data_IF_234233682448
#
_entry.id   IF_234233682448
#
_cell.length_a   1.000
_cell.length_b   1.000
_cell.length_c   1.000
_cell.angle_alpha   90.00
_cell.angle_beta   90.00
_cell.angle_gamma   90.00
#
_symmetry.space_group_name_H-M   'P 1'
#
loop_
_entity.id
_entity.type
_entity.pdbx_description
1 polymer ?
#
# COMPACT_ATOMS: atom_id res chain seq x y z
N UNK A 1 28.71 18.88 -6.85
CA UNK A 1 27.19 20.39 -6.16
C UNK A 1 26.61 20.59 -7.02
N UNK A 2 26.32 20.06 -8.54
CA UNK A 2 25.09 20.42 -9.38
C UNK A 2 24.27 18.98 -9.46
N UNK A 3 24.50 18.11 -9.18
CA UNK A 3 23.84 16.95 -9.27
C UNK A 3 22.97 17.04 -7.92
N UNK A 4 22.42 17.34 -6.44
CA UNK A 4 21.83 17.60 -5.75
C UNK A 4 20.73 18.94 -5.92
N UNK A 5 21.14 19.60 -6.38
CA UNK A 5 20.28 21.06 -6.52
C UNK A 5 18.90 20.18 -8.12
N UNK A 6 19.60 19.69 -8.70
CA UNK A 6 18.85 19.16 -9.93
C UNK A 6 17.60 18.34 -9.28
N UNK A 7 18.12 17.30 -8.52
CA UNK A 7 17.74 15.99 -8.07
C UNK A 7 16.36 16.92 -6.40
N UNK A 8 16.79 17.80 -6.08
CA UNK A 8 15.83 18.81 -5.45
C UNK A 8 15.11 19.76 -6.13
N UNK A 9 15.18 20.14 -7.38
CA UNK A 9 14.53 20.66 -8.48
C UNK A 9 13.50 20.01 -8.66
N UNK A 10 13.77 18.52 -9.65
CA UNK A 10 13.11 17.61 -10.04
C UNK A 10 11.93 16.66 -8.78
N UNK A 11 12.28 16.84 -7.90
CA UNK A 11 11.59 16.81 -6.42
C UNK A 11 10.47 17.59 -6.31
N UNK A 12 10.85 18.70 -6.30
CA UNK A 12 10.21 20.28 -6.09
C UNK A 12 8.81 20.28 -7.30
N UNK A 13 9.45 19.88 -8.58
CA UNK A 13 8.47 19.93 -9.62
C UNK A 13 7.26 18.44 -9.35
N UNK A 14 7.98 17.77 -9.53
CA UNK A 14 7.20 16.31 -9.03
C UNK A 14 6.01 16.76 -7.74
N UNK A 15 6.37 16.94 -6.88
CA UNK A 15 5.66 17.85 -5.98
C UNK A 15 4.32 18.68 -5.90
N UNK A 16 4.82 19.54 -6.68
CA UNK A 16 4.01 20.75 -7.16
C UNK A 16 3.34 19.87 -8.24
N UNK A 17 3.56 19.15 -9.00
CA UNK A 17 2.99 18.73 -10.03
C UNK A 17 1.39 17.71 -9.36
N UNK A 18 1.83 16.80 -8.23
CA UNK A 18 1.05 16.00 -7.15
C UNK A 18 -0.14 16.94 -6.59
N UNK A 19 0.66 18.38 -5.88
CA UNK A 19 -0.58 19.20 -5.18
C UNK A 19 -0.86 19.83 -6.39
N UNK A 20 -1.28 19.52 -7.23
CA UNK A 20 -2.51 20.19 -8.37
C UNK A 20 -3.25 19.34 -8.77
N UNK A 21 -2.14 17.69 -8.59
CA UNK A 21 -3.27 16.32 -8.85
C UNK A 21 -4.22 16.50 -8.02
N UNK A 22 -3.61 16.43 -6.88
CA UNK A 22 -4.72 15.64 -5.45
C UNK A 22 -5.71 17.24 -5.48
N UNK A 23 -5.53 18.27 -5.39
CA UNK A 23 -6.53 19.65 -5.39
C UNK A 23 -8.04 19.04 -6.63
N UNK A 24 -7.95 18.51 -8.20
CA UNK A 24 -8.68 18.12 -8.47
C UNK A 24 -8.79 16.88 -8.72
N UNK A 25 -8.67 15.79 -7.69
CA UNK A 25 -8.81 14.53 -7.61
C UNK A 25 -9.98 14.05 -7.31
N UNK A 26 -10.68 13.01 -8.13
CA UNK A 26 -12.04 12.97 -7.57
C UNK A 26 -11.61 11.38 -6.98
N UNK A 27 -12.34 10.87 -5.78
CA UNK A 27 -12.08 9.81 -4.51
C UNK A 27 -12.12 8.63 -5.45
N UNK A 28 -10.45 7.61 -5.21
CA UNK A 28 -10.81 6.88 -6.04
C UNK A 28 -11.28 5.83 -5.33
N UNK A 29 -11.78 4.87 -5.84
CA UNK A 29 -12.24 3.84 -5.37
C UNK A 29 -10.94 2.35 -4.47
N UNK A 30 -11.51 1.88 -3.27
CA UNK A 30 -10.51 0.93 -2.73
C UNK A 30 -10.12 -0.47 -3.64
N UNK A 31 -9.43 -1.16 -3.21
CA UNK A 31 -9.26 -2.12 -3.89
C UNK A 31 -9.95 -3.35 -3.20
N UNK A 32 -10.63 -4.05 -4.43
CA UNK A 32 -11.63 -5.24 -4.45
C UNK A 32 -10.58 -6.57 -3.45
N UNK A 33 -11.67 -6.63 -2.33
CA UNK A 33 -11.08 -8.02 -1.97
C UNK A 33 -11.57 -8.92 -2.87
N UNK A 34 -11.31 -10.27 -3.78
CA UNK A 34 -11.40 -11.06 -4.28
C UNK A 34 -11.40 -12.41 -3.26
N UNK A 35 -10.41 -13.08 -2.47
CA UNK A 35 -10.15 -13.86 -2.24
C UNK A 35 -9.88 -13.58 -0.70
N UNK A 36 -10.62 -14.82 0.57
CA UNK A 36 -10.57 -14.54 1.45
C UNK A 36 -10.38 -15.59 2.53
N UNK A 37 -9.44 -16.32 3.13
CA UNK A 37 -9.81 -17.49 4.36
C UNK A 37 -9.00 -17.03 5.57
N UNK A 38 -9.41 -17.88 6.30
CA UNK A 38 -8.76 -17.58 7.76
C UNK A 38 -6.74 -17.36 7.87
N UNK A 39 -6.34 -17.50 6.64
CA UNK A 39 -4.81 -17.10 6.81
C UNK A 39 -4.88 -16.50 5.79
N UNK A 40 -5.40 -15.97 4.87
CA UNK A 40 -5.01 -15.03 3.49
C UNK A 40 -6.03 -14.67 3.06
N UNK A 41 -5.86 -13.09 2.81
CA UNK A 41 -6.82 -11.92 2.44
C UNK A 41 -6.31 -11.88 0.89
N UNK A 42 -6.88 -11.69 -0.74
CA UNK A 42 -6.21 -11.49 -1.87
C UNK A 42 -6.67 -10.37 -2.01
N UNK A 43 -6.33 -9.05 -2.93
CA UNK A 43 -6.69 -7.83 -3.54
C UNK A 43 -7.04 -7.76 -4.67
N UNK A 44 -7.44 -7.08 -5.45
CA UNK A 44 -7.64 -7.18 -6.98
C UNK A 44 -7.01 -5.73 -6.99
N UNK A 45 -5.87 -5.36 -7.81
CA UNK A 45 -4.93 -4.13 -8.49
C UNK A 45 -5.30 -3.76 -9.33
N UNK A 46 -5.84 -2.36 -9.88
CA UNK A 46 -6.06 -2.11 -11.59
C UNK A 46 -4.59 -0.89 -11.74
N UNK A 47 -4.63 -0.79 -12.90
CA UNK A 47 -3.23 -0.06 -12.98
C UNK A 47 -3.98 0.34 -14.57
N UNK A 48 -3.83 1.53 -15.25
CA UNK A 48 -4.42 1.56 -16.47
C UNK A 48 -3.09 0.85 -17.56
N UNK A 49 -3.61 0.48 -18.67
CA UNK A 49 -3.61 -0.30 -19.66
C UNK A 49 -2.84 -1.94 -19.29
N UNK A 50 -2.86 -1.94 -18.01
CA UNK A 50 -2.13 -3.40 -17.66
C UNK A 50 -3.53 -4.40 -17.21
N UNK A 51 -3.04 -6.00 -17.04
CA UNK A 51 -3.72 -6.87 -16.80
C UNK A 51 -3.79 -6.54 -15.21
N UNK A 52 -5.03 -6.81 -14.44
CA UNK A 52 -5.59 -7.21 -13.01
C UNK A 52 -4.13 -7.70 -12.21
N UNK A 53 -3.60 -7.04 -11.37
CA UNK A 53 -2.79 -7.73 -10.52
C UNK A 53 -3.35 -8.04 -9.61
N UNK A 54 -2.70 -8.82 -8.58
CA UNK A 54 -2.97 -9.38 -7.02
C UNK A 54 -1.88 -9.12 -6.30
N UNK A 55 -2.72 -8.45 -4.74
CA UNK A 55 -1.78 -8.31 -3.75
C UNK A 55 -2.40 -9.37 -2.44
N UNK A 56 -2.04 -9.60 -1.63
CA UNK A 56 -2.02 -10.35 -0.67
C UNK A 56 -1.78 -10.52 1.03
N UNK A 57 -2.15 -10.70 1.96
CA UNK A 57 -1.87 -10.48 3.70
C UNK A 57 -2.26 -11.80 3.66
N UNK A 58 -0.87 -12.17 4.93
CA UNK A 58 -1.19 -13.63 5.37
C UNK A 58 -1.18 -13.63 6.98
N UNK A 59 -1.66 -14.35 7.27
CA UNK A 59 -1.95 -14.31 8.92
C UNK A 59 -0.74 -14.72 9.68
N UNK A 60 0.05 -14.34 10.80
CA UNK A 60 1.18 -14.77 11.15
C UNK A 60 0.84 -14.41 12.94
N UNK A 61 1.40 -15.28 13.35
CA UNK A 61 1.59 -14.50 15.08
C UNK A 61 1.85 -13.06 15.87
N UNK A 62 2.80 -12.65 14.67
CA UNK A 62 3.40 -11.26 15.16
C UNK A 62 2.14 -10.03 14.45
N UNK A 63 1.25 -10.71 13.81
CA UNK A 63 0.62 -9.71 12.92
C UNK A 63 -0.78 -8.99 13.43
N UNK A 64 -1.01 -9.42 15.30
CA UNK A 64 -2.39 -9.28 15.70
C UNK A 64 -3.04 -7.27 15.66
N UNK A 65 -1.79 -6.68 15.57
CA UNK A 65 -2.07 -5.53 15.76
C UNK A 65 -1.25 -4.87 14.61
N UNK A 66 -1.88 -5.55 13.38
CA UNK A 66 -1.54 -4.90 12.15
C UNK A 66 -3.18 -4.65 11.52
N UNK A 67 -2.55 -3.62 10.38
CA UNK A 67 -4.18 -3.18 10.08
C UNK A 67 -4.01 -3.21 8.74
N UNK A 68 -4.89 -3.15 7.99
CA UNK A 68 -5.10 -3.30 6.02
C UNK A 68 -5.47 -1.80 5.47
N UNK A 69 -5.16 -0.71 5.09
CA UNK A 69 -5.06 0.31 4.66
C UNK A 69 -5.49 0.21 3.33
N UNK A 70 -6.32 0.44 2.65
CA UNK A 70 -6.08 1.00 1.38
C UNK A 70 -5.98 2.14 0.84
N UNK A 71 -5.02 2.41 0.35
CA UNK A 71 -4.04 3.98 -0.20
C UNK A 71 -4.55 4.39 -1.22
N UNK A 72 -4.86 5.45 -1.58
CA UNK A 72 -4.84 6.38 -3.09
C UNK A 72 -3.04 6.71 -3.40
N UNK A 73 -2.91 5.80 -4.47
CA UNK A 73 -1.74 5.68 -5.19
C UNK A 73 -1.07 7.13 -4.96
N UNK A 74 -1.63 7.98 -5.84
CA UNK A 74 -0.84 9.50 -5.82
C UNK A 74 -1.02 10.31 -4.69
N UNK A 75 -1.55 10.10 -3.83
CA UNK A 75 -2.23 10.77 -2.34
C UNK A 75 -0.53 10.30 -1.25
N UNK A 76 -0.56 8.91 -1.56
CA UNK A 76 0.15 7.94 -1.07
C UNK A 76 1.69 8.39 -1.32
N UNK A 77 1.28 8.31 -2.88
CA UNK A 77 3.06 8.47 -3.44
C UNK A 77 3.26 10.29 -2.77
N UNK A 78 2.51 10.85 -2.87
CA UNK A 78 3.06 12.49 -2.67
C UNK A 78 3.06 12.78 -1.17
N UNK A 79 2.83 11.65 -0.21
CA UNK A 79 3.20 12.34 1.04
C UNK A 79 4.62 10.71 1.57
N UNK A 80 4.80 10.08 0.78
CA UNK A 80 6.01 9.55 1.17
C UNK A 80 6.84 10.54 0.57
N UNK A 81 6.74 10.66 -0.90
CA UNK A 81 8.06 11.75 -1.58
C UNK A 81 7.79 13.22 -0.86
N UNK A 82 6.77 13.86 -0.05
CA UNK A 82 7.31 14.62 1.02
C UNK A 82 7.91 14.58 2.35
N UNK A 83 7.91 12.99 2.56
CA UNK A 83 8.80 12.60 3.81
C UNK A 83 10.02 12.39 3.82
N UNK A 84 10.58 12.27 2.44
CA UNK A 84 11.98 12.08 2.06
C UNK A 84 12.68 12.95 2.18
N UNK A 85 13.98 13.15 3.05
CA UNK A 85 14.56 13.92 3.28
C UNK A 85 15.41 14.60 1.56
N UNK A 86 15.78 15.70 1.49
CA UNK A 86 16.70 16.03 0.28
C UNK A 86 18.03 15.78 0.52
N UNK A 87 18.57 14.36 1.09
CA UNK A 87 20.21 14.15 1.23
C UNK A 87 20.51 13.86 -0.06
N UNK A 88 21.94 14.48 0.11
CA UNK A 88 23.06 14.12 -1.32
C UNK A 88 23.28 12.88 -1.24
N UNK A 89 22.71 11.61 -0.82
CA UNK A 89 22.26 10.16 -0.92
C UNK A 89 20.89 9.76 -0.60
N UNK A 90 20.24 9.69 -1.65
CA UNK A 90 18.88 8.78 -1.16
C UNK A 90 19.61 7.14 -0.04
N UNK A 91 18.48 6.93 0.75
CA UNK A 91 18.87 5.87 1.56
C UNK A 91 17.53 4.62 0.62
N UNK A 92 17.89 3.89 1.28
CA UNK A 92 17.19 2.14 0.28
C UNK A 92 15.86 2.37 0.52
N UNK A 93 15.15 2.90 1.54
CA UNK A 93 13.93 3.36 2.02
C UNK A 93 13.26 4.86 1.75
N UNK A 94 14.29 5.70 1.18
CA UNK A 94 13.28 6.54 0.20
C UNK A 94 13.09 6.95 -0.91
N UNK A 95 11.57 7.30 -0.84
CA UNK A 95 11.04 7.90 -2.00
C UNK A 95 11.36 8.59 -3.15
N UNK A 96 11.64 7.62 -4.47
CA UNK A 96 12.71 8.13 -5.38
C UNK A 96 11.47 9.24 -6.41
N UNK A 97 11.53 10.15 -7.17
CA UNK A 97 10.67 11.09 -8.24
C UNK A 97 9.83 9.50 -9.09
N UNK A 98 9.25 9.91 -9.82
CA UNK A 98 8.53 8.42 -10.49
C UNK A 98 9.20 8.20 -11.59
N UNK A 99 10.09 8.72 -12.42
CA UNK A 99 10.96 8.32 -13.30
C UNK A 99 12.14 7.92 -12.98
N UNK A 100 11.90 7.49 -11.63
CA UNK A 100 13.70 7.33 -11.17
C UNK A 100 12.78 5.74 -10.64
N UNK A 101 11.76 5.14 -10.35
CA UNK A 101 11.47 4.03 -9.62
C UNK A 101 11.83 2.72 -10.64
N UNK A 102 11.92 2.77 -11.89
CA UNK A 102 12.05 1.87 -13.20
C UNK A 102 13.78 1.39 -12.66
N UNK A 103 14.28 2.22 -12.32
CA UNK A 103 15.88 2.12 -12.42
C UNK A 103 16.13 1.24 -10.76
N UNK A 104 14.94 1.13 -9.85
CA UNK A 104 15.98 0.66 -8.99
C UNK A 104 15.96 -0.80 -8.51
N UNK A 105 17.13 -1.00 -8.38
CA UNK A 105 18.06 -2.88 -8.51
C UNK A 105 16.59 -3.56 -8.61
N UNK A 106 15.97 -3.73 -7.77
CA UNK A 106 14.99 -5.14 -8.02
C UNK A 106 13.85 -4.55 -8.34
N UNK A 107 13.88 -3.96 -8.87
CA UNK A 107 12.58 -3.00 -10.19
C UNK A 107 11.88 -4.55 -11.20
N UNK A 108 13.11 -5.11 -11.66
CA UNK A 108 12.60 -6.20 -12.79
C UNK A 108 12.06 -7.41 -11.88
N UNK A 109 12.30 -7.52 -10.44
CA UNK A 109 12.33 -8.43 -9.83
C UNK A 109 10.36 -8.59 -9.45
N UNK A 110 10.32 -6.81 -8.97
CA UNK A 110 8.81 -6.81 -8.55
C UNK A 110 7.85 -6.56 -9.61
N UNK A 111 8.72 -6.39 -11.19
CA UNK A 111 7.57 -6.20 -12.41
C UNK A 111 7.55 -7.55 -12.93
N UNK A 112 8.12 -8.69 -12.24
CA UNK A 112 8.21 -10.25 -12.64
C UNK A 112 7.04 -10.73 -11.55
N UNK A 113 7.29 -10.01 -10.88
CA UNK A 113 5.90 -10.63 -9.74
C UNK A 113 4.94 -10.63 -9.89
N UNK A 114 4.45 -8.89 -10.26
CA UNK A 114 3.04 -8.37 -10.14
C UNK A 114 2.75 -8.86 -12.04
N UNK A 115 3.49 -9.61 -12.91
CA UNK A 115 2.65 -10.34 -14.09
C UNK A 115 2.47 -11.30 -13.74
N UNK A 116 2.66 -12.16 -12.88
CA UNK A 116 2.62 -13.44 -12.48
C UNK A 116 1.76 -13.69 -11.35
N UNK A 117 0.76 -12.12 -10.86
CA UNK A 117 0.05 -12.73 -9.34
C UNK A 117 -0.73 -12.73 -9.52
N UNK A 118 -1.53 -13.59 -10.59
CA UNK A 118 -2.79 -14.11 -10.35
C UNK A 118 -2.78 -15.60 -10.07
N UNK A 119 -1.27 -16.05 -10.22
CA UNK A 119 -0.66 -17.53 -9.65
C UNK A 119 -0.20 -17.09 -7.84
N UNK A 120 0.66 -16.08 -8.12
CA UNK A 120 1.46 -15.68 -6.83
C UNK A 120 0.92 -14.52 -6.41
N UNK A 121 -0.16 -14.07 -5.60
CA UNK A 121 -0.01 -12.14 -5.27
C UNK A 121 1.15 -12.01 -4.63
N UNK A 122 1.10 -10.82 -4.77
CA UNK A 122 2.27 -10.01 -3.77
C UNK A 122 1.86 -9.87 -2.66
N UNK A 123 3.05 -10.21 -1.98
CA UNK A 123 2.39 -9.53 -0.26
C UNK A 123 2.61 -7.94 -0.33
N UNK A 124 1.71 -7.22 1.07
CA UNK A 124 1.80 -6.08 0.66
C UNK A 124 2.66 -5.49 1.36
N UNK A 125 2.96 -4.22 1.00
CA UNK A 125 4.11 -3.18 1.54
C UNK A 125 3.66 -3.02 3.06
N UNK A 126 4.87 -2.98 4.21
CA UNK A 126 4.73 -2.14 5.00
C UNK A 126 4.87 -1.20 5.40
N UNK A 127 3.96 -0.31 5.67
CA UNK A 127 3.80 1.37 5.79
C UNK A 127 3.94 1.46 7.17
N UNK A 128 5.03 2.77 7.65
CA UNK A 128 5.06 3.81 8.85
C UNK A 128 5.02 5.10 8.76
N UNK A 129 4.09 5.43 9.90
CA UNK A 129 3.39 7.05 9.79
C UNK A 129 3.94 7.04 11.50
N UNK A 130 3.96 8.71 11.01
CA UNK A 130 4.14 8.74 11.88
C UNK A 130 4.05 10.94 11.79
N UNK A 131 3.81 11.96 12.75
CA UNK A 131 3.63 12.74 13.26
C UNK A 131 5.10 13.76 13.21
N UNK A 132 5.47 14.52 12.16
CA UNK A 132 6.20 15.31 12.29
C UNK A 132 6.02 17.13 12.34
N UNK A 133 6.26 17.77 13.26
CA UNK A 133 5.40 19.05 13.21
C UNK A 133 4.09 19.59 12.72
N UNK A 134 3.59 18.63 13.07
CA UNK A 134 1.97 18.96 12.84
C UNK A 134 1.57 17.90 11.64
N UNK A 135 2.66 17.78 10.25
CA UNK A 135 2.54 17.01 9.64
C UNK A 135 2.45 15.57 9.50
N UNK A 136 1.45 14.82 8.95
CA UNK A 136 1.86 13.54 8.41
C UNK A 136 3.08 13.50 7.99
N UNK A 137 3.97 12.19 8.36
CA UNK A 137 4.69 11.51 7.51
C UNK A 137 4.82 10.31 6.85
N UNK A 138 4.93 9.61 5.94
CA UNK A 138 4.69 8.65 5.79
C UNK A 138 5.84 7.80 5.17
N UNK A 139 6.63 6.56 5.56
CA UNK A 139 7.44 5.71 4.87
C UNK A 139 7.55 4.03 4.25
N UNK A 140 7.67 3.72 3.84
CA UNK A 140 7.50 2.07 3.60
C UNK A 140 8.54 1.53 4.39
N UNK A 141 8.53 0.45 4.99
CA UNK A 141 10.08 -0.38 5.83
C UNK A 141 9.90 -1.45 5.15
N UNK A 142 8.99 -2.27 4.48
CA UNK A 142 8.89 -3.77 3.56
C UNK A 142 8.10 -2.90 2.14
N UNK A 143 8.49 -4.36 1.19
CA UNK A 143 8.05 -4.12 0.43
C UNK A 143 8.00 -2.58 -0.75
N UNK A 144 9.40 -1.88 -0.66
CA UNK A 144 9.46 -0.57 -1.17
C UNK A 144 9.29 -0.71 -2.86
N UNK A 145 10.11 -1.64 -3.10
CA UNK A 145 10.24 -1.92 -4.55
C UNK A 145 8.62 -2.19 -5.56
N UNK A 146 7.75 -3.41 -4.46
CA UNK A 146 6.61 -3.45 -5.00
C UNK A 146 5.49 -1.97 -5.24
N UNK A 147 5.80 -1.01 -4.11
CA UNK A 147 5.43 -0.08 -3.95
C UNK A 147 5.78 0.49 -5.33
N UNK A 148 7.15 1.22 -5.43
CA UNK A 148 7.64 1.86 -7.16
C UNK A 148 7.05 0.94 -8.62
N UNK A 149 6.72 -0.14 -8.19
CA UNK A 149 6.00 -0.80 -9.40
C UNK A 149 4.67 0.13 -9.40
N UNK A 150 4.18 0.17 -8.11
CA UNK A 150 2.26 0.58 -8.02
C UNK A 150 2.39 1.82 -8.58
N UNK A 151 3.28 2.85 -7.92
CA UNK A 151 3.28 4.14 -8.56
C UNK A 151 3.85 4.38 -9.94
N UNK A 152 4.59 3.75 -10.59
CA UNK A 152 5.29 3.95 -11.77
C UNK A 152 4.21 3.62 -12.57
N UNK A 153 3.65 2.26 -12.12
CA UNK A 153 2.11 1.97 -13.43
C UNK A 153 0.81 2.59 -13.05
N UNK A 154 0.67 3.80 -11.79
CA UNK A 154 -0.19 4.22 -11.74
C UNK A 154 -1.54 3.67 -11.36
N UNK A 155 -0.89 2.53 -10.80
CA UNK A 155 -2.37 1.71 -10.12
C UNK A 155 -3.10 2.87 -9.19
N UNK A 156 -4.77 2.28 -9.32
CA UNK A 156 -5.24 3.74 -8.68
C UNK A 156 -5.33 3.47 -7.46
N UNK A 157 -5.68 2.53 -6.44
CA UNK A 157 -5.23 2.13 -5.07
C UNK A 157 -4.63 1.00 -5.43
N UNK A 158 -3.95 0.61 -3.55
CA UNK A 158 -3.15 -0.84 -2.88
C UNK A 158 -3.65 -0.63 -1.84
N UNK A 159 -3.87 -1.86 -1.15
CA UNK A 159 -3.71 -1.96 0.27
C UNK A 159 -2.13 -2.42 0.62
N UNK A 160 -1.74 -1.86 2.04
CA UNK A 160 -0.48 -1.51 2.39
C UNK A 160 -1.06 -1.90 4.47
N UNK A 161 0.26 -2.85 4.53
CA UNK A 161 0.10 -3.30 6.07
C UNK A 161 0.81 -1.75 7.09
N UNK A 162 0.14 -1.60 7.81
CA UNK A 162 0.13 -0.59 8.85
C UNK A 162 0.10 -1.02 10.50
N UNK A 163 1.21 -0.75 11.14
CA UNK A 163 0.91 -1.04 12.72
C UNK A 163 0.31 -0.38 13.75
N UNK A 164 -0.76 -0.85 14.01
CA UNK A 164 -1.03 -0.26 15.20
C UNK A 164 -2.81 0.65 14.84
N UNK A 165 -3.76 0.74 15.51
CA UNK A 165 -4.62 0.99 14.85
C UNK A 165 -4.52 2.90 14.50
N UNK A 166 -3.89 3.77 15.52
CA UNK A 166 -3.60 5.25 15.51
C UNK A 166 -3.37 5.19 14.21
N UNK A 167 -2.57 5.08 13.95
CA UNK A 167 -1.17 4.84 12.56
C UNK A 167 -2.22 5.04 11.30
N UNK A 168 -2.61 3.41 11.31
CA UNK A 168 -3.42 3.16 10.50
C UNK A 168 -5.20 3.85 9.64
N UNK A 169 -5.62 5.20 11.50
CA UNK A 169 -6.41 5.70 11.17
C UNK A 169 -5.79 6.74 10.21
N UNK A 170 -4.77 7.60 10.94
CA UNK A 170 -4.02 8.70 10.33
C UNK A 170 -3.76 8.57 9.13
N UNK A 171 -3.25 7.33 8.44
CA UNK A 171 -3.00 7.17 7.03
C UNK A 171 -4.23 6.96 6.41
N UNK A 172 -5.10 6.86 6.72
CA UNK A 172 -6.90 6.38 6.14
C UNK A 172 -7.29 7.65 5.89
N UNK A 173 -7.22 8.47 6.92
CA UNK A 173 -8.06 10.30 6.97
C UNK A 173 -6.98 10.82 6.27
N UNK A 174 -6.05 10.49 5.39
CA UNK A 174 -5.13 11.47 5.03
C UNK A 174 -4.74 10.97 3.56
N UNK A 175 -4.65 9.55 3.36
CA UNK A 175 -4.23 9.07 1.89
C UNK A 175 -5.16 8.01 1.42
N UNK A 176 -6.10 7.51 2.26
CA UNK A 176 -6.98 6.56 2.59
C UNK A 176 -7.97 6.54 1.54
N UNK A 177 -8.89 5.37 1.21
CA UNK A 177 -9.99 5.38 -0.24
C UNK A 177 -10.43 3.93 0.04
N UNK A 178 -11.77 4.27 -0.32
CA UNK A 178 -13.24 2.84 0.03
C UNK A 178 -13.11 2.54 1.88
N UNK A 179 -12.86 1.56 1.89
CA UNK A 179 -13.65 1.43 3.40
C UNK A 179 -12.46 1.59 4.40
N UNK A 180 -13.22 1.42 5.73
CA UNK A 180 -12.40 2.12 6.51
C UNK A 180 -10.82 0.73 6.90
N UNK A 181 -10.06 0.95 7.44
CA UNK A 181 -8.87 -0.01 8.22
C UNK A 181 -9.45 -1.25 8.72
N UNK A 182 -8.69 -2.33 7.81
CA UNK A 182 -9.24 -3.71 8.60
C UNK A 182 -8.46 -3.94 9.41
N UNK A 183 -8.58 -4.64 10.51
CA UNK A 183 -7.90 -4.93 11.34
C UNK A 183 -7.40 -6.70 11.02
N UNK A 184 -6.26 -7.17 11.15
CA UNK A 184 -5.74 -7.80 11.20
C UNK A 184 -6.81 -9.03 11.94
N UNK A 185 -6.89 -8.89 12.81
CA UNK A 185 -7.47 -10.01 14.02
C UNK A 185 -8.86 -9.95 13.50
N UNK A 186 -10.11 -9.07 12.75
CA UNK A 186 -10.92 -9.48 11.98
C UNK A 186 -10.71 -9.72 11.22
N UNK A 187 -9.79 -9.76 10.12
CA UNK A 187 -9.70 -10.14 9.19
C UNK A 187 -9.13 -12.09 9.08
N UNK A 188 -8.54 -12.01 10.04
CA UNK A 188 -7.99 -13.39 10.29
C UNK A 188 -8.53 -14.26 11.34
N UNK A 189 -9.73 -13.71 12.42
CA UNK A 189 -10.07 -14.27 13.68
C UNK A 189 -11.15 -14.92 12.41
N UNK A 190 -11.15 -16.58 12.92
CA UNK A 190 -12.54 -17.29 12.55
C UNK A 190 -13.86 -16.50 13.87
N UNK A 191 -14.69 -16.89 13.11
CA UNK A 191 -15.92 -16.93 13.43
C UNK A 191 -16.35 -18.21 13.96
N UNK A 192 -15.48 -19.05 15.00
CA UNK A 192 -16.01 -19.65 15.75
C UNK A 192 -17.18 -19.56 16.43
N UNK A 193 -18.08 -19.51 16.11
CA UNK A 193 -19.92 -19.21 16.25
C UNK A 193 -21.05 -19.40 15.45
N UNK A 194 -20.97 -20.44 14.36
CA UNK A 194 -21.83 -21.04 13.99
C UNK A 194 -22.29 -22.77 14.72
N UNK A 195 -23.19 -22.68 16.16
CA UNK A 195 -22.91 -23.86 16.40
C UNK A 195 -23.37 -25.20 15.48
N UNK A 196 -22.71 -26.46 15.00
CA UNK A 196 -22.91 -27.61 14.55
C UNK A 196 -23.82 -28.53 15.46
N UNK A 197 -24.65 -27.67 16.02
CA UNK A 197 -25.34 -29.06 17.01
C UNK A 197 -26.75 -28.87 16.46
N UNK A 198 -26.98 -28.10 15.48
CA UNK A 198 -27.96 -28.25 14.03
C UNK A 198 -28.62 -28.96 12.92
N UNK A 199 -27.36 -29.41 12.80
CA UNK A 199 -27.12 -30.80 11.81
C UNK A 199 -27.22 -32.10 12.48
N UNK A 200 -27.53 -32.52 13.63
CA UNK A 200 -27.43 -34.22 13.89
C UNK A 200 -28.77 -34.41 14.67
N UNK A 201 -29.78 -34.00 13.98
CA UNK A 201 -31.03 -34.25 14.39
C UNK A 201 -31.66 -34.65 12.83
N UNK A 202 -31.80 -35.92 11.71
CA UNK A 202 -31.93 -35.71 10.46
C UNK A 202 -31.53 -36.70 9.40
N UNK A 203 -31.56 -37.86 10.44
CA UNK A 203 -31.73 -39.74 9.59
C UNK A 203 -31.58 -40.43 10.56
N UNK A 204 -33.16 -41.37 10.89
CA UNK A 204 -32.95 -42.39 11.58
C UNK A 204 -34.04 -43.12 10.16
#
# INVERSE_FOLDING_TARGET
>A
MLTWIGRALTRAFELKRLDREARDRVRVQGCEMVGHTDHRAVWRIRAPGLPDSFMTAISGNGNRDKHVVHVDTELFYRAWLATTPTHWTPREEDCVVRAEMRKARLYPVANSRFVHSSRKPVPLAEAIVWVERGALRVGVVSGITSVFWLIANRAQSFPVEVQGYDSATRLYESVGCGPAPLSFKNLFEFEAGVDDRQYRSGWR
#
